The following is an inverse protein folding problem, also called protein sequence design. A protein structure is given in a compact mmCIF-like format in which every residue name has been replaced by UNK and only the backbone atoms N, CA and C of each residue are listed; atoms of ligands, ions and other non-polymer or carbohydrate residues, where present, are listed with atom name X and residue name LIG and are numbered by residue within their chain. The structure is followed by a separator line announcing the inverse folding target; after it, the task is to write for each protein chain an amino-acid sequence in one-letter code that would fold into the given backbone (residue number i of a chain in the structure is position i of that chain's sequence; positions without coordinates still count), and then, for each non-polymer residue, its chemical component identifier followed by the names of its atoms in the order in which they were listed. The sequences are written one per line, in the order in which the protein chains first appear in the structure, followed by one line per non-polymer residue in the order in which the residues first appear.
data_IF_016479795304
#
_entry.id   IF_016479795304
#
_cell.length_a   1.000
_cell.length_b   1.000
_cell.length_c   1.000
_cell.angle_alpha   90.00
_cell.angle_beta   90.00
_cell.angle_gamma   90.00
#
_symmetry.space_group_name_H-M   'P 1'
#
loop_
_entity.id
_entity.type
_entity.pdbx_description
1 polymer ?
#
# COMPACT_ATOMS: atom_id res chain seq x y z
N UNK A 1 -16.63 -27.75 -8.15
CA UNK A 1 -16.06 -26.83 -8.40
C UNK A 1 -15.16 -25.81 -7.60
N UNK A 2 -13.89 -26.23 -7.74
CA UNK A 2 -12.90 -25.15 -7.02
C UNK A 2 -12.47 -24.08 -6.93
N UNK A 3 -12.71 -23.05 -6.98
CA UNK A 3 -12.20 -21.89 -7.31
C UNK A 3 -10.60 -21.98 -6.76
N UNK A 4 -9.48 -21.37 -7.40
CA UNK A 4 -8.86 -20.98 -6.86
C UNK A 4 -8.40 -19.56 -6.82
N UNK A 5 -8.03 -18.95 -5.68
CA UNK A 5 -8.09 -17.79 -5.43
C UNK A 5 -6.74 -16.81 -6.55
N UNK A 6 -6.95 -15.54 -7.39
CA UNK A 6 -5.60 -15.45 -8.02
C UNK A 6 -5.53 -15.88 -9.21
N UNK A 7 -6.06 -17.17 -9.38
CA UNK A 7 -5.66 -18.02 -10.32
C UNK A 7 -6.05 -16.97 -12.02
N UNK A 8 -5.31 -17.25 -12.76
CA UNK A 8 -5.66 -16.07 -13.92
C UNK A 8 -7.43 -17.04 -14.67
N UNK A 9 -7.72 -17.90 -14.51
CA UNK A 9 -8.74 -18.36 -14.93
C UNK A 9 -9.72 -17.73 -13.87
N UNK A 10 -9.30 -17.30 -13.00
CA UNK A 10 -10.43 -16.68 -12.18
C UNK A 10 -11.55 -15.68 -12.48
N UNK A 11 -10.74 -15.43 -13.36
CA UNK A 11 -11.50 -14.09 -14.16
C UNK A 11 -13.12 -14.56 -14.67
N UNK A 12 -12.83 -15.84 -15.11
CA UNK A 12 -14.18 -16.03 -15.69
C UNK A 12 -14.99 -16.32 -14.70
N UNK A 13 -15.16 -16.53 -13.93
CA UNK A 13 -15.98 -16.78 -13.24
C UNK A 13 -16.71 -15.96 -12.81
N UNK A 14 -16.50 -14.59 -12.67
CA UNK A 14 -17.45 -13.22 -12.50
C UNK A 14 -16.73 -12.04 -11.49
N UNK A 15 -17.23 -11.00 -12.02
CA UNK A 15 -16.41 -10.29 -11.44
C UNK A 15 -16.23 -9.97 -9.67
N UNK A 16 -16.77 -10.78 -8.90
CA UNK A 16 -16.67 -11.02 -7.59
C UNK A 16 -15.89 -11.64 -7.16
N UNK A 17 -15.34 -12.74 -7.80
CA UNK A 17 -14.51 -13.87 -7.25
C UNK A 17 -13.23 -13.25 -6.51
N UNK A 18 -12.60 -12.58 -7.54
CA UNK A 18 -10.94 -12.53 -6.60
C UNK A 18 -11.14 -11.11 -5.57
N UNK A 19 -12.55 -10.29 -5.43
CA UNK A 19 -12.93 -9.23 -4.45
C UNK A 19 -13.06 -10.61 -3.48
N UNK A 20 -13.69 -11.21 -3.64
CA UNK A 20 -14.14 -12.36 -2.53
C UNK A 20 -13.01 -12.76 -1.99
N UNK A 21 -12.03 -13.71 -2.39
CA UNK A 21 -11.19 -14.07 -2.12
C UNK A 21 -10.26 -12.98 -1.22
N UNK A 22 -10.21 -11.69 -1.70
CA UNK A 22 -9.17 -10.94 -0.92
C UNK A 22 -9.94 -10.29 0.05
N UNK A 23 -11.08 -10.32 0.27
CA UNK A 23 -11.75 -9.91 1.29
C UNK A 23 -11.58 -11.41 2.49
N UNK A 24 -11.58 -12.40 1.91
CA UNK A 24 -11.73 -13.39 2.99
C UNK A 24 -10.28 -13.79 3.94
N UNK A 25 -9.31 -13.32 2.62
CA UNK A 25 -8.18 -13.32 3.19
C UNK A 25 -7.65 -12.62 4.15
N UNK A 26 -7.79 -10.71 3.83
CA UNK A 26 -8.13 -10.05 4.87
C UNK A 26 -8.41 -9.93 5.76
N UNK A 27 -9.82 -10.46 5.97
CA UNK A 27 -10.53 -10.52 6.86
C UNK A 27 -9.98 -11.45 8.26
N UNK A 28 -9.52 -12.61 7.89
CA UNK A 28 -9.11 -13.63 8.61
C UNK A 28 -8.01 -13.18 9.12
N UNK A 29 -6.65 -12.56 8.10
CA UNK A 29 -5.50 -11.83 8.69
C UNK A 29 -5.54 -11.14 9.89
N UNK A 30 -6.72 -9.89 9.61
CA UNK A 30 -7.10 -9.29 10.64
C UNK A 30 -7.54 -9.47 11.73
N UNK A 31 -8.46 -10.40 11.63
CA UNK A 31 -8.95 -11.05 12.94
C UNK A 31 -7.88 -11.98 13.79
N UNK A 32 -6.86 -12.04 13.32
CA UNK A 32 -5.76 -13.17 14.01
C UNK A 32 -5.05 -11.88 14.12
N UNK A 33 -4.24 -10.92 13.64
CA UNK A 33 -3.10 -10.48 13.58
C UNK A 33 -3.34 -9.25 14.09
N UNK A 34 -4.38 -8.12 13.49
CA UNK A 34 -4.34 -7.00 13.56
C UNK A 34 -5.60 -6.67 14.94
N UNK A 35 -6.72 -7.24 14.60
CA UNK A 35 -7.44 -7.07 15.89
C UNK A 35 -7.41 -7.26 17.36
N UNK A 36 -6.02 -7.87 17.53
CA UNK A 36 -5.86 -8.12 19.44
C UNK A 36 -4.92 -6.80 19.39
N UNK A 37 -4.04 -6.11 18.59
CA UNK A 37 -3.11 -4.99 18.85
C UNK A 37 -3.93 -3.84 18.59
N UNK A 38 -5.44 -3.53 18.06
CA UNK A 38 -5.53 -2.41 17.42
C UNK A 38 -6.32 -1.52 18.32
N UNK A 39 -6.25 -1.91 19.60
CA UNK A 39 -6.64 -1.01 21.03
C UNK A 39 -5.52 -0.08 20.98
N UNK A 40 -4.44 -1.27 20.93
CA UNK A 40 -3.09 -0.64 21.85
C UNK A 40 -2.55 0.49 20.15
N UNK A 41 -2.51 0.15 19.58
CA UNK A 41 -2.17 0.64 18.07
C UNK A 41 -2.94 1.93 18.32
N UNK A 42 -3.99 2.08 17.99
CA UNK A 42 -5.16 3.13 17.46
C UNK A 42 -5.45 4.23 19.30
N UNK A 43 -4.83 3.61 20.30
CA UNK A 43 -4.96 4.58 21.64
C UNK A 43 -3.31 5.57 21.51
N UNK A 44 -1.99 4.95 21.59
CA UNK A 44 -0.58 5.28 21.23
C UNK A 44 -0.68 5.55 20.06
N UNK A 45 -1.22 5.42 18.94
CA UNK A 45 -1.03 5.82 17.91
C UNK A 45 0.72 5.53 17.36
N UNK A 46 0.70 3.98 17.18
CA UNK A 46 1.96 3.26 17.26
C UNK A 46 2.16 2.50 16.06
N UNK A 47 2.84 2.45 15.56
CA UNK A 47 2.86 1.70 14.03
C UNK A 47 3.77 0.50 14.18
N UNK A 48 3.15 -1.21 14.07
CA UNK A 48 3.53 -2.16 13.99
C UNK A 48 4.45 -2.31 12.74
N UNK A 49 5.70 -2.29 12.48
CA UNK A 49 6.25 -2.37 11.35
C UNK A 49 6.32 -3.62 10.85
N UNK A 50 6.07 -4.77 12.06
CA UNK A 50 5.49 -6.17 11.71
C UNK A 50 4.91 -6.61 10.47
N UNK A 51 4.13 -5.77 10.94
CA UNK A 51 3.01 -5.97 10.23
C UNK A 51 2.68 -6.44 8.68
N UNK A 52 3.56 -5.47 8.24
CA UNK A 52 4.02 -4.70 6.75
C UNK A 52 4.48 -6.12 6.47
N UNK A 53 5.33 -7.06 6.63
CA UNK A 53 5.71 -8.28 5.63
C UNK A 53 4.99 -9.10 5.82
N UNK A 54 4.05 -9.45 6.96
CA UNK A 54 2.87 -9.90 6.72
C UNK A 54 2.26 -9.73 5.73
N UNK A 55 1.26 -8.39 5.90
CA UNK A 55 0.66 -8.03 4.86
C UNK A 55 1.39 -8.17 3.05
N UNK A 56 2.65 -8.25 3.16
CA UNK A 56 3.36 -8.75 1.75
C UNK A 56 2.85 -9.67 1.19
N UNK A 57 3.23 -10.51 2.38
CA UNK A 57 2.98 -12.43 2.07
C UNK A 57 1.59 -12.78 1.72
N UNK A 58 0.66 -12.28 2.05
CA UNK A 58 -0.73 -11.51 1.03
C UNK A 58 -1.13 -11.29 0.24
N UNK A 59 0.18 -10.12 -0.22
CA UNK A 59 -0.12 -9.73 -1.48
C UNK A 59 -0.84 -8.35 -1.76
N UNK A 60 -1.02 -8.05 0.06
CA UNK A 60 -1.83 -7.17 0.18
C UNK A 60 -0.97 -5.35 -0.57
N UNK A 61 0.31 -5.64 -0.56
CA UNK A 61 0.57 -4.20 -0.78
C UNK A 61 0.43 -4.18 -2.34
N UNK A 62 0.35 -5.20 -2.90
CA UNK A 62 0.92 -4.68 -4.53
C UNK A 62 -0.38 -5.35 -5.60
N UNK A 63 -1.88 -5.22 -4.79
CA UNK A 63 -3.25 -6.07 -5.32
C UNK A 63 -2.93 -5.21 -7.01
N UNK A 64 -2.96 -4.36 -7.09
CA UNK A 64 -3.09 -3.66 -8.58
C UNK A 64 -1.65 -3.48 -8.92
N UNK A 65 -0.48 -3.97 -8.78
CA UNK A 65 0.58 -4.12 -9.29
C UNK A 65 0.79 -5.05 -10.40
N UNK A 66 1.41 -4.93 -11.51
CA UNK A 66 1.67 -6.35 -12.58
C UNK A 66 2.69 -6.86 -11.86
N UNK A 67 2.05 -8.14 -12.19
CA UNK A 67 3.02 -9.49 -11.59
C UNK A 67 4.63 -9.36 -11.79
N UNK A 68 5.53 -8.58 -13.12
CA UNK A 68 6.35 -8.68 -13.22
C UNK A 68 7.00 -7.81 -11.50
N UNK A 69 6.50 -6.96 -11.55
CA UNK A 69 6.79 -5.89 -9.65
C UNK A 69 6.92 -6.84 -8.61
N UNK A 70 6.13 -7.70 -9.05
CA UNK A 70 5.43 -9.05 -7.71
C UNK A 70 3.90 -8.42 -7.29
N UNK A 71 3.39 -8.18 -7.75
CA UNK A 71 2.17 -7.34 -7.82
C UNK A 71 1.19 -8.60 -8.29
N UNK A 72 -0.26 -8.46 -7.76
CA UNK A 72 -1.19 -9.64 -8.16
C UNK A 72 -1.73 -9.07 -9.74
N UNK A 73 -1.88 -7.89 -10.41
CA UNK A 73 -2.44 -7.73 -10.82
C UNK A 73 -4.12 -7.23 -11.40
N UNK A 74 -4.24 -7.31 -9.63
CA UNK A 74 -5.78 -7.23 -9.89
C UNK A 74 -6.20 -5.80 -10.13
N UNK A 75 -7.32 -5.17 -9.92
CA UNK A 75 -8.12 -4.22 -10.23
C UNK A 75 -8.29 -3.42 -8.37
N UNK A 76 -8.80 -1.99 -8.54
CA UNK A 76 -9.06 -1.36 -8.15
C UNK A 76 -10.22 -1.66 -7.00
N UNK A 77 -11.07 -2.38 -7.08
CA UNK A 77 -11.82 -2.88 -6.45
C UNK A 77 -11.83 -3.84 -5.32
N UNK A 78 -10.23 -4.90 -5.78
CA UNK A 78 -9.98 -5.80 -4.99
C UNK A 78 -9.09 -5.18 -4.17
N UNK A 79 -8.57 -4.17 -4.43
CA UNK A 79 -7.45 -3.50 -3.13
C UNK A 79 -8.74 -2.67 -2.19
N UNK A 80 -9.71 -1.74 -2.77
CA UNK A 80 -10.59 -1.43 -1.75
C UNK A 80 -11.14 -2.08 -0.83
N UNK A 81 -11.48 -3.22 -1.15
CA UNK A 81 -12.06 -4.84 -0.52
C UNK A 81 -11.37 -4.57 0.70
N UNK A 82 -9.85 -4.90 0.49
CA UNK A 82 -8.85 -5.14 1.54
C UNK A 82 -8.73 -3.97 2.38
N UNK A 83 -8.55 -2.76 2.07
CA UNK A 83 -8.68 -1.82 2.45
C UNK A 83 -9.63 -1.20 3.82
N UNK A 84 -11.26 -1.58 3.00
CA UNK A 84 -12.04 -2.22 3.92
C UNK A 84 -11.84 -2.96 5.46
N UNK A 85 -11.27 -4.50 4.56
CA UNK A 85 -11.16 -4.97 5.87
C UNK A 85 -10.19 -4.60 6.97
N UNK A 86 -9.22 -4.31 6.10
CA UNK A 86 -8.14 -3.62 7.28
C UNK A 86 -8.81 -2.48 8.30
N UNK A 87 -9.12 -1.48 7.56
CA UNK A 87 -9.83 -0.45 8.61
C UNK A 87 -10.46 -0.87 9.40
N UNK A 88 -11.47 -1.84 9.53
CA UNK A 88 -12.64 -2.02 10.49
C UNK A 88 -11.91 -2.82 11.52
N UNK A 89 -10.78 -3.33 11.44
CA UNK A 89 -9.57 -4.10 12.59
C UNK A 89 -9.35 -3.06 13.10
N UNK A 90 -8.76 -1.87 12.62
CA UNK A 90 -8.01 -0.72 12.81
C UNK A 90 -7.94 0.25 11.79
N UNK A 91 -8.55 1.68 12.44
CA UNK A 91 -8.36 2.95 11.88
C UNK A 91 -7.10 3.18 11.45
N UNK A 92 -6.49 3.37 12.27
CA UNK A 92 -4.86 3.65 12.49
C UNK A 92 -4.32 2.45 11.00
N UNK A 93 -4.52 2.07 10.87
CA UNK A 93 -3.54 0.85 10.39
C UNK A 93 -4.03 0.74 9.08
N UNK A 94 -5.03 0.87 8.53
CA UNK A 94 -5.83 1.44 7.61
C UNK A 94 -5.75 2.21 6.51
N UNK A 95 -5.27 3.51 7.78
CA UNK A 95 -5.03 4.64 7.07
C UNK A 95 -3.52 4.48 6.17
N UNK A 96 -2.41 3.68 7.14
CA UNK A 96 -1.28 3.68 7.17
C UNK A 96 -0.95 3.02 5.47
N UNK A 97 -1.94 1.71 6.16
CA UNK A 97 -2.14 0.72 4.45
C UNK A 97 -2.79 1.45 3.20
N UNK A 98 -3.27 1.96 3.50
CA UNK A 98 -3.95 2.98 2.22
C UNK A 98 -2.79 4.13 1.90
N UNK A 99 -2.15 4.59 2.50
CA UNK A 99 -0.83 5.78 2.03
C UNK A 99 0.09 5.23 1.40
N UNK A 100 0.68 3.85 1.76
CA UNK A 100 1.51 2.99 0.93
C UNK A 100 0.73 2.01 -0.23
N UNK A 101 0.02 1.40 -0.09
CA UNK A 101 -0.59 0.70 -1.13
C UNK A 101 -1.37 1.20 -2.04
N UNK A 102 -2.85 2.62 -1.59
CA UNK A 102 -2.89 2.87 -2.29
C UNK A 102 -2.27 4.23 -3.16
N UNK A 103 -1.02 5.24 -2.28
CA UNK A 103 -0.44 6.42 -2.45
C UNK A 103 0.17 5.93 -3.13
N UNK A 104 1.34 5.80 -2.16
CA UNK A 104 2.85 5.65 -2.22
C UNK A 104 2.86 4.63 -3.42
N UNK A 105 2.50 3.35 -3.55
CA UNK A 105 2.88 1.87 -4.75
C UNK A 105 2.29 2.59 -5.62
N UNK A 106 1.00 2.96 -5.83
CA UNK A 106 0.57 3.16 -6.96
C UNK A 106 0.65 4.45 -7.91
N UNK A 107 1.45 5.38 -7.29
CA UNK A 107 1.93 6.81 -8.03
C UNK A 107 3.62 6.18 -8.43
N UNK A 108 4.07 4.97 -7.57
CA UNK A 108 5.35 4.91 -8.19
C UNK A 108 5.16 3.42 -9.80
N UNK A 109 3.88 3.21 -9.54
CA UNK A 109 3.39 2.36 -10.54
C UNK A 109 3.18 3.15 -12.26
N UNK A 110 2.58 4.16 -11.35
CA UNK A 110 2.01 5.09 -12.60
C UNK A 110 2.75 5.67 -12.89
N UNK A 111 3.73 6.49 -12.64
CA UNK A 111 4.54 7.99 -12.47
C UNK A 111 6.38 7.19 -12.98
N UNK A 112 6.31 6.46 -12.07
CA UNK A 112 7.94 5.63 -12.24
C UNK A 112 8.34 5.30 -13.37
N UNK A 113 10.08 5.68 -13.65
CA UNK A 113 10.32 5.21 -15.23
C UNK A 113 10.36 3.71 -14.68
N UNK A 114 10.77 2.85 -15.81
CA UNK A 114 11.19 1.11 -15.44
C UNK A 114 12.37 0.93 -14.80
N UNK A 115 12.96 1.84 -14.30
CA UNK A 115 14.02 1.40 -14.00
C UNK A 115 13.85 2.03 -11.98
N UNK A 116 12.70 2.72 -11.94
CA UNK A 116 12.10 3.39 -10.69
C UNK A 116 11.82 2.31 -9.89
N UNK A 117 10.53 1.24 -10.95
CA UNK A 117 9.31 0.39 -10.77
C UNK A 117 10.47 -0.41 -10.35
N UNK A 118 11.24 -0.97 -10.83
CA UNK A 118 12.05 -2.45 -10.68
C UNK A 118 13.06 -2.01 -9.05
N UNK A 119 13.24 -0.77 -9.09
CA UNK A 119 13.88 -0.46 -7.67
C UNK A 119 13.68 -0.66 -6.68
N UNK A 120 11.94 0.39 -6.72
CA UNK A 120 10.99 0.38 -5.13
C UNK A 120 10.03 -0.76 -5.26
N UNK A 121 9.74 -1.29 -6.50
CA UNK A 121 8.28 -1.54 -6.07
C UNK A 121 8.27 -3.42 -5.83
N UNK A 122 9.27 -3.69 -6.02
CA UNK A 122 9.58 -5.02 -5.10
C UNK A 122 9.61 -5.25 -3.39
N UNK A 123 10.15 -4.52 -2.94
CA UNK A 123 10.24 -4.14 -1.51
C UNK A 123 9.33 -3.71 -0.86
N UNK A 124 8.79 -2.72 -1.80
CA UNK A 124 7.45 -2.14 -1.24
C UNK A 124 6.07 -2.95 -1.03
N UNK A 125 5.97 -3.97 -2.10
CA UNK A 125 4.90 -4.92 -2.05
C UNK A 125 5.17 -6.03 -1.64
N UNK A 126 6.75 -6.04 -1.05
CA UNK A 126 6.72 -7.09 0.13
C UNK A 126 6.91 -6.46 1.33
N UNK A 127 6.39 -5.54 1.48
CA UNK A 127 6.24 -5.08 3.18
C UNK A 127 7.88 -4.95 4.01
N UNK A 128 8.67 -5.13 3.05
CA UNK A 128 10.04 -5.07 3.72
C UNK A 128 10.74 -3.30 4.07
N UNK A 129 9.93 -2.57 2.74
CA UNK A 129 9.75 -1.33 2.89
C UNK A 129 8.40 -0.57 3.24
N UNK A 130 8.42 0.23 4.10
CA UNK A 130 7.21 0.93 4.25
C UNK A 130 6.65 2.67 3.41
N UNK A 131 5.69 2.89 2.83
CA UNK A 131 5.77 3.74 1.99
C UNK A 131 5.05 4.83 2.34
N UNK A 132 5.27 5.77 2.29
CA UNK A 132 4.37 7.25 2.78
C UNK A 132 4.33 8.19 1.79
N UNK A 133 2.93 9.33 1.93
CA UNK A 133 2.72 10.51 0.86
C UNK A 133 2.96 11.27 1.63
N UNK A 134 3.56 12.39 1.15
CA UNK A 134 3.41 13.76 1.72
C UNK A 134 2.88 14.51 0.77
N UNK A 135 2.18 15.19 1.34
CA UNK A 135 0.84 16.15 0.90
C UNK A 135 1.60 17.74 0.34
N UNK A 136 1.21 18.18 -0.24
CA UNK A 136 1.44 19.88 -0.30
C UNK A 136 0.85 20.94 0.86
N UNK A 137 1.53 21.44 0.85
CA UNK A 137 0.82 22.52 2.13
C UNK A 137 0.49 23.29 1.72
N UNK A 138 -1.04 24.11 2.38
CA UNK A 138 -1.76 24.89 1.92
C UNK A 138 -1.09 25.79 0.77
N UNK A 139 -1.77 26.06 -0.22
CA UNK A 139 -1.31 27.24 -1.14
C UNK A 139 -0.81 26.87 -2.32
N UNK A 140 0.04 25.28 -2.46
CA UNK A 140 0.67 24.71 -3.32
C UNK A 140 -0.57 23.60 -3.93
N UNK A 141 -1.45 23.35 -4.06
CA UNK A 141 -2.28 22.36 -4.05
C UNK A 141 -2.62 22.37 -5.96
N UNK A 142 -2.26 23.61 -6.21
CA UNK A 142 -2.88 23.61 -8.04
C UNK A 142 -1.23 23.00 -8.78
N UNK A 143 -0.29 23.37 -8.05
CA UNK A 143 1.21 22.71 -8.38
C UNK A 143 1.11 20.97 -8.46
N UNK A 144 0.46 20.51 -7.61
CA UNK A 144 0.80 19.00 -7.43
C UNK A 144 0.98 18.00 -8.73
N UNK A 145 -0.20 18.41 -9.60
CA UNK A 145 -0.56 18.44 -10.58
C UNK A 145 0.46 18.37 -11.91
N UNK A 146 1.68 19.63 -11.21
CA UNK A 146 2.97 19.32 -12.33
C UNK A 146 4.27 19.08 -11.59
N UNK A 147 4.12 18.72 -10.51
CA UNK A 147 4.91 18.39 -9.52
C UNK A 147 5.98 16.69 -10.24
N UNK A 148 6.89 16.80 -10.37
CA UNK A 148 7.98 15.31 -10.32
C UNK A 148 8.00 14.85 -9.25
N UNK A 149 7.87 13.29 -9.64
CA UNK A 149 8.41 12.27 -8.55
C UNK A 149 9.97 11.97 -8.48
N UNK A 150 10.96 12.45 -7.50
CA UNK A 150 12.10 11.84 -7.16
C UNK A 150 12.47 11.28 -6.21
N UNK A 151 12.48 10.01 -5.77
CA UNK A 151 13.08 8.96 -5.04
C UNK A 151 14.48 8.96 -4.00
N UNK A 152 14.58 9.32 -3.21
CA UNK A 152 16.26 9.30 -2.08
C UNK A 152 15.78 8.76 -1.25
N UNK A 153 17.00 7.93 -1.35
CA UNK A 153 16.61 6.77 -0.01
C UNK A 153 17.93 7.34 1.72
N UNK A 154 17.26 7.57 2.32
CA UNK A 154 17.61 7.97 4.18
C UNK A 154 18.18 6.95 5.05
N UNK A 155 19.11 6.36 5.48
CA UNK A 155 18.93 4.94 5.48
C UNK A 155 18.52 4.47 5.10
N UNK A 156 16.91 3.44 6.16
CA UNK A 156 16.36 2.87 5.39
C UNK A 156 14.80 3.40 5.29
N UNK A 157 14.79 4.55 4.07
CA UNK A 157 14.17 5.53 3.58
C UNK A 157 14.15 5.61 2.34
N UNK A 158 12.74 5.81 1.95
CA UNK A 158 13.08 6.12 0.11
C UNK A 158 11.66 6.98 0.24
N UNK A 159 12.81 7.99 -0.17
CA UNK A 159 12.03 9.61 -0.04
C UNK A 159 11.37 9.99 -2.11
N UNK A 160 10.48 10.04 -1.83
CA UNK A 160 9.93 10.40 -3.33
C UNK A 160 9.89 12.56 -3.65
N UNK A 161 10.40 12.67 -3.26
CA UNK A 161 10.75 14.15 -3.60
C UNK A 161 9.60 15.06 -4.13
N UNK A 162 9.32 15.33 -2.99
CA UNK A 162 8.57 17.44 -3.48
C UNK A 162 8.94 18.07 -2.33
N UNK A 163 8.27 19.49 -2.72
CA UNK A 163 8.03 20.37 -1.88
C UNK A 163 7.01 20.57 -1.61
N UNK A 164 7.47 21.04 0.47
CA UNK A 164 6.12 21.28 0.96
C UNK A 164 5.09 20.45 1.36
N UNK A 165 5.39 19.49 1.70
CA UNK A 165 4.56 18.64 1.87
C UNK A 165 4.16 17.77 2.94
N UNK A 166 3.07 17.60 3.72
CA UNK A 166 3.00 16.93 4.96
C UNK A 166 3.34 15.60 4.38
N UNK A 167 3.46 14.78 5.73
CA UNK A 167 4.11 13.99 5.57
C UNK A 167 3.12 12.86 7.14
N UNK A 168 2.56 11.58 6.16
CA UNK A 168 1.95 10.55 6.71
C UNK A 168 2.85 9.04 7.17
N UNK A 169 2.96 8.76 8.49
CA UNK A 169 3.86 7.66 8.46
C UNK A 169 4.87 8.05 8.41
N UNK A 170 6.15 9.05 8.59
CA UNK A 170 7.34 9.46 8.67
C UNK A 170 8.19 8.89 9.54
N UNK A 171 7.80 8.34 10.93
CA UNK A 171 9.13 8.09 11.45
C UNK A 171 8.92 6.50 11.39
N UNK A 172 8.00 5.55 10.68
CA UNK A 172 8.46 4.43 10.10
C UNK A 172 8.53 4.19 8.69
N UNK A 173 8.52 5.35 8.14
CA UNK A 173 8.34 5.23 6.64
C UNK A 173 9.44 4.55 5.69
N UNK A 174 10.02 3.82 5.05
CA UNK A 174 11.06 3.51 4.13
C UNK A 174 11.13 4.26 3.17
N UNK A 175 9.76 4.39 2.19
CA UNK A 175 9.77 5.09 0.83
C UNK A 175 8.87 6.14 1.57
N UNK A 176 8.60 7.20 1.01
CA UNK A 176 8.11 8.22 0.81
C UNK A 176 7.79 8.89 -0.27
N UNK A 177 6.42 9.01 -0.91
CA UNK A 177 6.07 9.93 -2.25
C UNK A 177 5.73 10.96 -2.19
N UNK A 178 6.21 11.95 -2.69
CA UNK A 178 6.21 13.36 -2.41
C UNK A 178 6.43 14.28 -3.99
N UNK A 179 5.39 14.65 -3.84
CA UNK A 179 5.20 15.59 -5.55
C UNK A 179 5.82 16.78 -5.82
N UNK A 180 6.71 16.91 -6.42
CA UNK A 180 7.90 18.33 -6.65
C UNK A 180 7.30 18.93 -7.75
#
# INVERSE_FOLDING_TARGET
GMSIPFAPQSMEFGLGENADAIRETTARWAADRLAPLAAEIDEKNEFKRELWPEMGELGLHGITVEEEFGGLGLGYLEHVVAMEEVSRASASIGLSYGAHSNLCVNQIRRWGTPEQKHKYLPKLISGEHVGSLAMSEAGSGSDVMSMRTRADKKGDRYVLNGTKFWITNAPSADTLVVYA
#
